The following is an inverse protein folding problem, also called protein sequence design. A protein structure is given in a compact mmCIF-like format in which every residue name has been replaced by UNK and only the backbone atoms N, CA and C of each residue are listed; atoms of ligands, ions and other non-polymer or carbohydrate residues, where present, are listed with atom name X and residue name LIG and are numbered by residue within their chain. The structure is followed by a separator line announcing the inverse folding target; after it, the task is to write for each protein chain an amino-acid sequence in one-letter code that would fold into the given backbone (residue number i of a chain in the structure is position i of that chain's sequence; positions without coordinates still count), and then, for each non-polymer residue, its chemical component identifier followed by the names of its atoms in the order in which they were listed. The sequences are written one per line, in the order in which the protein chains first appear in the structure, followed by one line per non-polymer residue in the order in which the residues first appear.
data_IF_756783942466
#
_entry.id   IF_756783942466
#
_cell.length_a   1.000
_cell.length_b   1.000
_cell.length_c   1.000
_cell.angle_alpha   90.00
_cell.angle_beta   90.00
_cell.angle_gamma   90.00
#
_symmetry.space_group_name_H-M   'P 1'
#
loop_
_entity.id
_entity.type
_entity.pdbx_description
1 polymer ?
#
# COMPACT_ATOMS: atom_id res chain seq x y z
N UNK A 1 -18.97 17.46 -26.76
CA UNK A 1 -17.58 16.90 -26.46
C UNK A 1 -18.03 15.80 -25.62
N UNK A 2 -17.62 14.65 -26.03
CA UNK A 2 -17.77 13.32 -25.25
C UNK A 2 -16.32 13.53 -24.70
N UNK A 3 -15.83 13.80 -23.42
CA UNK A 3 -14.76 13.73 -23.10
C UNK A 3 -14.66 11.86 -23.23
N UNK A 4 -13.21 11.87 -24.01
CA UNK A 4 -13.11 9.94 -24.01
C UNK A 4 -12.49 9.82 -22.46
N UNK A 5 -12.74 9.16 -21.76
CA UNK A 5 -12.66 8.57 -20.54
C UNK A 5 -11.20 7.69 -20.94
N UNK A 6 -9.50 8.17 -20.95
CA UNK A 6 -8.77 7.33 -21.25
C UNK A 6 -8.95 6.83 -20.13
N UNK A 7 -9.59 5.35 -19.56
CA UNK A 7 -9.22 4.80 -18.73
C UNK A 7 -7.75 4.17 -18.81
N UNK A 8 -7.47 4.65 -17.16
CA UNK A 8 -5.76 4.06 -16.68
C UNK A 8 -6.23 3.27 -16.29
N UNK A 9 -5.65 2.06 -16.79
CA UNK A 9 -6.37 0.63 -16.10
C UNK A 9 -5.42 0.22 -14.60
N UNK A 10 -6.46 0.26 -13.91
CA UNK A 10 -6.15 0.42 -12.15
C UNK A 10 -4.63 -0.42 -11.90
N UNK A 11 -4.04 -0.24 -10.98
CA UNK A 11 -3.09 -0.80 -10.28
C UNK A 11 -3.00 -2.20 -9.58
N UNK A 12 -2.59 -2.97 -9.69
CA UNK A 12 -2.45 -4.20 -8.63
C UNK A 12 -1.01 -4.41 -8.25
N UNK A 13 -1.02 -5.08 -7.16
CA UNK A 13 0.14 -5.31 -6.13
C UNK A 13 0.11 -6.76 -5.84
N UNK A 14 1.36 -7.06 -5.83
CA UNK A 14 1.79 -8.89 -5.07
C UNK A 14 2.96 -8.59 -4.15
N UNK A 15 3.26 -9.21 -3.16
CA UNK A 15 4.24 -9.55 -2.10
C UNK A 15 4.77 -11.17 -2.53
N UNK A 16 6.46 -10.79 -2.12
CA UNK A 16 7.25 -12.07 -1.59
C UNK A 16 7.94 -11.79 -0.77
N UNK A 17 8.66 -12.85 -0.40
CA UNK A 17 10.37 -12.76 0.36
C UNK A 17 9.55 -12.51 1.79
N UNK A 18 8.76 -12.46 2.27
CA UNK A 18 8.41 -11.75 3.99
C UNK A 18 9.35 -11.93 4.49
N UNK A 19 10.25 -11.29 5.42
CA UNK A 19 11.10 -11.75 6.20
C UNK A 19 10.79 -10.49 8.00
N UNK A 20 11.27 -11.51 8.84
CA UNK A 20 11.24 -10.54 10.61
C UNK A 20 12.62 -10.42 10.16
N UNK A 21 12.75 -8.45 10.84
CA UNK A 21 13.65 -7.94 10.59
C UNK A 21 14.70 -8.08 11.89
N UNK A 22 13.58 -6.82 12.97
CA UNK A 22 13.76 -7.11 14.37
C UNK A 22 12.61 -6.77 15.25
N UNK A 23 12.64 -6.92 16.24
CA UNK A 23 11.88 -6.66 17.33
C UNK A 23 11.86 -5.23 17.67
N UNK A 24 10.73 -4.28 17.43
CA UNK A 24 10.93 -3.06 18.18
C UNK A 24 10.95 -3.16 19.90
N UNK A 25 11.74 -1.86 19.90
CA UNK A 25 12.36 -1.70 21.13
C UNK A 25 11.44 -2.35 22.69
N UNK A 26 10.01 -1.92 22.27
CA UNK A 26 8.51 -1.90 23.44
C UNK A 26 8.57 -3.59 23.44
N UNK A 27 9.22 -4.31 22.71
CA UNK A 27 8.94 -5.95 22.54
C UNK A 27 7.47 -6.52 22.33
N UNK A 28 6.79 -5.38 21.60
CA UNK A 28 5.45 -5.89 21.29
C UNK A 28 5.13 -5.36 19.71
N UNK A 29 6.21 -4.74 19.14
CA UNK A 29 5.81 -4.45 17.55
C UNK A 29 7.09 -4.99 17.10
N UNK A 30 7.08 -5.33 15.77
CA UNK A 30 7.90 -6.39 14.87
C UNK A 30 8.30 -5.29 13.26
N UNK A 31 9.64 -5.24 13.03
CA UNK A 31 9.64 -5.01 11.74
C UNK A 31 10.16 -6.32 10.67
N UNK A 32 8.93 -5.93 9.52
CA UNK A 32 9.19 -6.68 8.41
C UNK A 32 9.51 -6.46 7.13
N UNK A 33 9.99 -7.04 6.58
CA UNK A 33 10.19 -6.94 5.34
C UNK A 33 9.70 -7.58 4.43
N UNK A 34 8.97 -7.02 2.88
CA UNK A 34 9.08 -7.97 1.90
C UNK A 34 9.30 -6.96 0.43
N UNK A 35 9.75 -7.77 -0.77
CA UNK A 35 9.59 -7.60 -1.90
C UNK A 35 8.41 -7.19 -2.51
N UNK A 36 7.55 -5.86 -3.04
CA UNK A 36 6.24 -5.81 -3.14
C UNK A 36 6.71 -5.63 -5.15
N UNK A 37 5.71 -6.06 -5.66
CA UNK A 37 5.33 -6.26 -7.31
C UNK A 37 3.89 -5.15 -7.47
N UNK A 38 4.40 -3.75 -8.71
CA UNK A 38 3.55 -3.30 -8.57
C UNK A 38 3.56 -3.18 -9.99
N UNK A 39 2.56 -3.23 -10.61
CA UNK A 39 1.97 -3.39 -12.26
C UNK A 39 0.74 -3.17 -12.36
N UNK A 40 0.66 -2.22 -13.56
CA UNK A 40 -0.83 -1.36 -14.44
C UNK A 40 0.23 -1.95 -15.46
N UNK A 41 -1.29 -2.30 -16.17
CA UNK A 41 -1.26 -3.50 -17.37
C UNK A 41 -0.70 -2.07 -18.85
N UNK A 42 0.12 -2.51 -19.25
CA UNK A 42 0.66 -1.40 -20.60
C UNK A 42 1.73 -0.14 -20.12
N UNK A 43 1.68 -0.18 -18.86
CA UNK A 43 2.16 1.37 -18.64
C UNK A 43 3.92 0.99 -17.43
N UNK A 44 2.74 -0.13 -16.50
CA UNK A 44 4.43 0.37 -15.12
C UNK A 44 4.21 -1.68 -14.74
N UNK A 45 5.54 -1.71 -14.82
CA UNK A 45 5.65 -3.34 -13.97
C UNK A 45 7.22 -2.87 -13.33
N UNK A 46 7.18 -2.77 -12.07
CA UNK A 46 7.91 -2.26 -10.99
C UNK A 46 7.86 -3.15 -10.25
N UNK A 47 9.48 -3.66 -9.22
CA UNK A 47 9.36 -4.38 -8.16
C UNK A 47 10.06 -3.28 -7.17
N UNK A 48 9.77 -2.93 -5.68
CA UNK A 48 10.68 -2.70 -4.55
C UNK A 48 10.99 -3.75 -3.56
N UNK A 49 12.34 -3.75 -3.58
CA UNK A 49 12.67 -4.67 -2.68
C UNK A 49 13.06 -4.18 -1.16
N UNK A 50 12.38 -5.12 -0.04
CA UNK A 50 13.01 -4.83 1.10
C UNK A 50 12.04 -3.47 1.52
N UNK A 51 10.75 -3.49 1.48
CA UNK A 51 9.80 -2.72 1.99
C UNK A 51 9.41 -2.74 3.36
N UNK A 52 9.66 -1.79 4.50
CA UNK A 52 9.20 -2.15 5.76
C UNK A 52 7.96 -2.21 5.85
N UNK A 53 7.20 -3.22 6.50
CA UNK A 53 5.88 -3.13 7.33
C UNK A 53 6.13 -3.05 8.93
N UNK A 54 5.36 -2.81 9.98
CA UNK A 54 5.59 -3.04 11.22
C UNK A 54 4.23 -3.29 11.54
N UNK A 55 4.42 -4.75 11.68
CA UNK A 55 3.19 -5.92 12.68
C UNK A 55 3.11 -5.83 13.70
N UNK A 56 2.14 -5.19 14.80
CA UNK A 56 1.86 -5.41 16.22
C UNK A 56 1.12 -6.80 15.72
N UNK A 57 1.61 -8.18 16.68
CA UNK A 57 1.10 -9.51 16.66
C UNK A 57 -0.66 -9.61 16.49
N UNK A 58 -1.28 -10.33 15.25
CA UNK A 58 -2.86 -10.64 15.48
C UNK A 58 -3.63 -9.18 15.57
N UNK A 59 -3.22 -7.83 15.73
CA UNK A 59 -3.54 -6.44 16.13
C UNK A 59 -3.35 -5.68 14.06
N UNK A 60 -2.54 -5.29 13.90
CA UNK A 60 -2.23 -4.72 13.16
C UNK A 60 -1.00 -4.49 12.20
N UNK A 61 -1.29 -4.53 11.46
CA UNK A 61 -0.12 -4.23 9.78
C UNK A 61 0.35 -2.65 9.35
N UNK A 62 1.21 -2.23 9.02
CA UNK A 62 1.11 -1.22 8.37
C UNK A 62 2.43 -0.66 7.91
N UNK A 63 2.81 0.16 6.49
CA UNK A 63 3.71 0.22 6.14
C UNK A 63 4.22 1.15 7.41
N UNK A 64 5.89 0.67 7.58
CA UNK A 64 6.89 1.88 8.06
C UNK A 64 6.93 3.39 7.48
N UNK A 65 6.48 3.97 8.59
CA UNK A 65 6.74 5.70 7.91
C UNK A 65 5.52 6.17 7.45
N UNK A 66 4.35 5.17 7.38
CA UNK A 66 3.09 5.80 6.66
C UNK A 66 2.27 6.59 8.01
N UNK A 67 2.93 6.55 9.19
CA UNK A 67 1.94 7.73 10.08
C UNK A 67 2.58 8.91 9.80
N UNK A 68 3.61 9.17 9.32
CA UNK A 68 4.08 10.84 8.82
C UNK A 68 3.66 11.13 7.44
N UNK A 69 3.46 12.34 7.28
CA UNK A 69 3.18 12.88 6.17
C UNK A 69 4.50 12.78 4.74
N UNK A 70 5.63 12.95 5.81
CA UNK A 70 6.53 13.04 4.78
C UNK A 70 7.38 11.40 4.18
N UNK A 71 6.57 10.26 4.83
CA UNK A 71 6.90 8.86 4.79
C UNK A 71 8.08 8.30 5.11
N UNK A 72 8.45 9.21 6.31
CA UNK A 72 9.90 8.63 7.38
C UNK A 72 9.75 8.68 8.21
N UNK A 73 10.09 6.92 8.33
CA UNK A 73 10.11 6.39 10.02
C UNK A 73 11.72 6.93 10.23
N UNK A 74 11.99 7.94 11.23
CA UNK A 74 12.40 7.89 12.31
C UNK A 74 13.67 6.89 12.91
N UNK A 75 12.83 6.37 13.12
CA UNK A 75 13.65 4.68 13.93
C UNK A 75 14.77 4.13 13.59
N UNK A 76 14.49 4.11 12.07
CA UNK A 76 15.37 2.88 11.15
C UNK A 76 16.44 3.79 11.19
N UNK A 77 17.66 3.07 9.85
CA UNK A 77 18.71 3.56 9.10
C UNK A 77 18.29 4.71 8.41
N UNK A 78 19.27 6.09 7.84
CA UNK A 78 18.26 6.74 6.82
C UNK A 78 18.37 6.51 5.94
N UNK A 79 19.40 5.82 4.90
CA UNK A 79 19.19 5.05 4.17
C UNK A 79 18.17 3.85 3.49
N UNK A 80 17.63 3.47 4.64
CA UNK A 80 15.93 2.23 4.79
C UNK A 80 15.28 3.13 4.31
N UNK A 81 14.79 4.38 5.38
CA UNK A 81 14.12 5.61 5.88
C UNK A 81 13.70 6.00 4.70
N UNK A 82 14.81 6.46 3.61
CA UNK A 82 14.56 7.22 2.27
C UNK A 82 14.26 6.10 1.37
N UNK A 83 14.34 5.03 0.86
CA UNK A 83 14.42 4.27 0.12
C UNK A 83 12.66 3.81 0.23
N UNK A 84 11.83 3.64 2.04
CA UNK A 84 10.64 3.46 2.38
C UNK A 84 10.13 4.76 1.96
N UNK A 85 10.32 5.99 2.00
CA UNK A 85 9.72 7.56 1.70
C UNK A 85 9.65 7.39 0.34
N UNK A 86 10.15 6.99 -0.51
CA UNK A 86 10.16 6.71 -1.90
C UNK A 86 8.89 6.00 -2.66
N UNK A 87 8.69 4.57 -2.05
CA UNK A 87 7.94 3.58 -1.58
C UNK A 87 6.82 4.16 -1.68
N UNK A 88 6.48 4.75 -0.31
CA UNK A 88 5.36 5.72 -0.32
C UNK A 88 4.94 6.79 -0.68
N UNK A 89 5.75 7.43 -1.03
CA UNK A 89 5.56 8.64 -2.64
C UNK A 89 5.09 8.03 -4.10
N UNK A 90 5.59 6.72 -4.34
CA UNK A 90 5.10 6.36 -5.37
C UNK A 90 3.63 6.01 -5.25
N UNK A 91 3.15 5.21 -3.87
CA UNK A 91 1.68 4.66 -3.73
C UNK A 91 0.82 5.73 -3.44
N UNK A 92 1.47 7.07 -3.11
CA UNK A 92 0.21 8.25 -2.84
C UNK A 92 0.63 9.15 -4.21
N UNK A 93 1.37 9.06 -5.43
CA UNK A 93 1.57 9.14 -6.60
C UNK A 93 0.39 8.56 -7.67
N UNK A 94 0.68 7.30 -7.62
CA UNK A 94 -0.30 6.34 -7.98
C UNK A 94 -1.73 6.58 -7.68
N UNK A 95 -1.99 6.68 -6.14
CA UNK A 95 -3.29 7.21 -5.92
C UNK A 95 -4.12 8.29 -6.74
N UNK A 96 -3.16 9.45 -6.61
CA UNK A 96 -3.64 11.00 -7.61
C UNK A 96 -3.86 10.43 -8.58
N UNK A 97 -2.64 9.37 -9.47
CA UNK A 97 -3.12 8.99 -10.59
C UNK A 97 -4.74 8.14 -10.56
N UNK A 98 -4.77 7.06 -10.03
CA UNK A 98 -6.19 7.20 -9.94
C UNK A 98 -7.66 7.92 -9.72
N UNK A 99 -7.34 8.66 -8.70
CA UNK A 99 -7.79 9.88 -8.66
C UNK A 99 -8.42 10.50 -9.82
N UNK A 100 -7.51 11.06 -10.24
CA UNK A 100 -7.34 11.81 -11.58
C UNK A 100 -7.98 11.07 -12.88
N UNK A 101 -7.96 9.87 -12.84
CA UNK A 101 -8.72 9.08 -13.60
C UNK A 101 -9.96 9.38 -13.88
N UNK A 102 -10.36 8.78 -12.35
CA UNK A 102 -12.05 8.97 -11.63
C UNK A 102 -12.71 10.26 -11.96
N UNK A 103 -11.79 10.88 -12.03
CA UNK A 103 -12.46 12.82 -11.46
C UNK A 103 -13.09 12.55 -10.51
N UNK A 104 -14.47 13.21 -10.69
CA UNK A 104 -15.50 13.07 -9.98
C UNK A 104 -16.26 12.12 -9.46
N UNK A 105 -16.01 11.07 -9.95
CA UNK A 105 -16.57 9.75 -9.78
C UNK A 105 -15.75 9.08 -8.27
N UNK A 106 -14.39 8.93 -8.43
CA UNK A 106 -13.33 9.03 -7.25
C UNK A 106 -14.29 9.17 -5.92
N UNK A 107 -14.67 10.39 -5.87
CA UNK A 107 -15.43 10.76 -4.71
C UNK A 107 -16.68 9.53 -4.06
N UNK A 108 -16.99 8.81 -4.67
CA UNK A 108 -18.54 8.07 -5.17
C UNK A 108 -17.97 7.04 -4.12
N UNK A 109 -16.99 6.39 -4.60
CA UNK A 109 -15.67 5.15 -3.32
C UNK A 109 -15.16 6.01 -2.67
N UNK A 110 -15.86 4.80 -1.25
CA UNK A 110 -15.29 5.23 0.06
C UNK A 110 -13.78 4.19 0.25
N UNK A 111 -12.81 5.64 0.42
CA UNK A 111 -11.29 4.87 0.48
C UNK A 111 -10.64 5.14 -0.41
N UNK A 112 -11.03 6.29 -1.64
CA UNK A 112 -10.48 6.06 -2.67
C UNK A 112 -9.25 6.81 -2.30
N UNK A 113 -8.85 7.92 -1.37
CA UNK A 113 -7.82 8.82 -1.25
C UNK A 113 -6.83 8.02 -0.39
N UNK A 114 -6.92 6.87 0.19
CA UNK A 114 -6.07 5.71 0.35
C UNK A 114 -5.81 4.01 -0.25
N UNK A 115 -6.92 4.26 -1.30
CA UNK A 115 -6.86 3.17 -2.22
C UNK A 115 -5.54 2.25 -2.18
N UNK A 116 -4.86 2.72 -3.30
CA UNK A 116 -3.33 2.50 -3.65
C UNK A 116 -2.62 1.89 -2.17
N UNK A 117 -2.35 2.52 -1.18
CA UNK A 117 -1.73 2.16 0.27
C UNK A 117 -2.29 1.36 0.57
N UNK A 118 -3.19 0.79 0.48
CA UNK A 118 -4.53 -0.21 1.31
C UNK A 118 -3.93 -1.33 0.32
N UNK A 119 -3.84 -1.17 -0.90
CA UNK A 119 -3.97 -2.07 -1.64
C UNK A 119 -2.47 -2.74 -1.77
N UNK A 120 -1.41 -2.31 -1.22
CA UNK A 120 0.02 -2.57 -1.27
C UNK A 120 0.24 -2.76 0.16
N UNK A 121 -0.60 -2.89 1.55
CA UNK A 121 -0.47 -3.13 2.40
C UNK A 121 -1.05 -4.90 2.78
N UNK A 122 -2.13 -4.48 1.91
CA UNK A 122 -3.19 -5.97 1.94
C UNK A 122 -2.46 -6.95 0.60
N UNK A 123 -1.99 -6.51 -0.40
CA UNK A 123 -1.32 -7.81 -1.37
C UNK A 123 0.56 -8.24 -0.03
N UNK A 124 0.41 -7.31 1.20
CA UNK A 124 1.67 -8.09 1.85
C UNK A 124 0.86 -8.91 3.10
N UNK A 125 -0.18 -8.22 3.38
CA UNK A 125 -0.80 -9.03 4.43
C UNK A 125 -1.14 -10.96 3.53
N UNK A 126 -1.66 -10.41 2.66
CA UNK A 126 -2.16 -12.14 2.24
C UNK A 126 -1.22 -12.81 1.73
N UNK A 127 0.01 -12.15 1.47
CA UNK A 127 1.94 -13.36 1.16
C UNK A 127 1.99 -13.47 2.63
N UNK A 128 1.56 -12.73 3.59
CA UNK A 128 1.80 -13.40 4.96
C UNK A 128 0.73 -14.53 6.07
N UNK A 129 -0.06 -14.65 4.47
CA UNK A 129 -1.76 -14.93 5.32
C UNK A 129 -2.40 -14.23 6.36
N UNK A 130 -2.32 -13.27 6.49
CA UNK A 130 -2.95 -12.33 7.87
C UNK A 130 -4.44 -11.93 7.61
N UNK A 131 -4.70 -11.48 8.96
CA UNK A 131 -6.36 -11.79 8.29
C UNK A 131 -7.52 -10.30 9.63
N UNK A 132 -6.08 -10.13 10.36
CA UNK A 132 -6.01 -8.38 11.49
C UNK A 132 -6.06 -7.83 10.76
N UNK A 133 -6.51 -5.96 11.35
CA UNK A 133 -6.65 -4.90 10.49
C UNK A 133 -5.12 -4.50 10.30
N UNK A 134 -5.37 -3.59 8.83
CA UNK A 134 -4.09 -2.86 8.85
C UNK A 134 -4.27 -1.05 8.74
N UNK A 135 -3.38 -0.77 8.84
CA UNK A 135 -3.31 0.50 9.01
C UNK A 135 -2.72 1.70 7.63
N UNK A 136 -3.23 2.38 7.26
CA UNK A 136 -2.88 3.51 6.35
C UNK A 136 -2.91 4.69 6.34
N UNK A 137 -2.04 5.97 5.99
CA UNK A 137 -2.04 7.09 6.02
C UNK A 137 -2.32 7.95 4.65
N UNK A 138 -3.15 9.03 4.97
CA UNK A 138 -3.42 9.65 3.72
C UNK A 138 -3.19 11.07 4.04
N UNK A 139 -3.67 11.82 2.92
CA UNK A 139 -4.17 13.77 2.71
C UNK A 139 -5.43 13.38 2.32
N UNK A 140 -6.37 13.88 3.69
CA UNK A 140 -7.68 13.78 3.08
C UNK A 140 -8.35 15.09 2.01
N UNK A 141 -9.31 15.61 2.02
CA UNK A 141 -9.89 16.33 0.83
C UNK A 141 -9.88 17.69 1.70
N UNK A 142 -9.20 17.74 2.86
CA UNK A 142 -9.29 19.27 3.55
C UNK A 142 -7.50 19.48 3.49
N UNK A 143 -7.02 18.54 2.99
CA UNK A 143 -5.48 19.32 3.06
C UNK A 143 -4.83 18.20 4.75
N UNK A 144 -5.17 17.78 5.43
CA UNK A 144 -5.02 17.18 6.84
C UNK A 144 -4.66 15.87 6.43
N UNK A 145 -3.25 15.09 6.91
CA UNK A 145 -2.43 14.14 7.28
C UNK A 145 -3.70 13.12 8.43
N UNK A 146 -4.11 12.18 7.70
CA UNK A 146 -5.04 11.39 8.24
C UNK A 146 -4.23 10.03 8.46
N UNK A 147 -4.60 9.07 9.44
CA UNK A 147 -4.31 7.73 9.54
C UNK A 147 -5.65 6.89 10.32
N UNK A 148 -6.09 5.93 9.71
CA UNK A 148 -6.71 4.99 10.22
C UNK A 148 -6.76 3.42 10.00
N UNK A 149 -7.29 2.94 10.59
CA UNK A 149 -7.02 1.44 10.78
C UNK A 149 -8.52 0.70 10.14
N UNK A 150 -8.01 0.04 8.77
CA UNK A 150 -8.97 -0.83 8.06
C UNK A 150 -8.97 -2.02 8.49
N UNK A 151 -10.42 -2.59 8.60
CA UNK A 151 -11.04 -4.17 8.69
C UNK A 151 -11.00 -4.71 7.82
N UNK A 152 -10.20 -5.90 7.29
CA UNK A 152 -10.47 -6.66 5.61
C UNK A 152 -11.59 -7.28 5.94
N UNK A 153 -12.00 -7.57 4.74
CA UNK A 153 -14.01 -7.80 4.41
C UNK A 153 -14.32 -7.13 3.54
N UNK A 154 -15.33 -7.79 3.12
CA UNK A 154 -16.18 -7.39 1.46
C UNK A 154 -16.48 -5.62 1.56
N UNK A 155 -17.09 -5.04 2.66
CA UNK A 155 -17.18 -3.91 2.70
C UNK A 155 -16.07 -2.69 2.60
N UNK A 156 -14.92 -3.19 3.18
CA UNK A 156 -13.46 -2.28 2.89
C UNK A 156 -12.93 -2.51 1.31
N UNK A 157 -13.00 -3.32 0.47
CA UNK A 157 -12.56 -3.06 -0.87
C UNK A 157 -10.99 -3.82 -1.08
N UNK A 158 -10.90 -4.22 -0.15
CA UNK A 158 -10.01 -5.27 0.42
C UNK A 158 -10.09 -6.34 0.64
N UNK A 159 -10.13 -7.51 -0.56
CA UNK A 159 -10.29 -9.19 -0.46
C UNK A 159 -8.96 -9.74 -0.57
N UNK A 160 -8.24 -10.45 0.75
CA UNK A 160 -7.33 -10.52 0.57
C UNK A 160 -7.03 -12.14 -0.42
N UNK A 161 -8.34 -12.91 -1.20
CA UNK A 161 -8.34 -13.79 -2.19
C UNK A 161 -8.52 -13.07 -3.71
N UNK A 162 -8.24 -11.58 -3.77
CA UNK A 162 -8.47 -11.02 -4.59
C UNK A 162 -6.87 -10.39 -5.22
N UNK A 163 -5.39 -11.15 -4.66
CA UNK A 163 -4.62 -10.77 -5.25
C UNK A 163 -3.85 -12.22 -5.65
N UNK A 164 -3.59 -11.55 -7.08
CA UNK A 164 -2.71 -12.35 -7.88
C UNK A 164 -1.09 -12.89 -7.35
N UNK A 165 -0.73 -14.02 -7.36
CA UNK A 165 0.63 -14.10 -6.93
C UNK A 165 1.64 -13.66 -7.79
N UNK A 166 2.96 -13.36 -7.17
CA UNK A 166 3.90 -12.26 -7.63
C UNK A 166 4.73 -12.68 -8.58
N UNK A 167 4.57 -14.06 -9.09
CA UNK A 167 5.22 -14.29 -10.47
C UNK A 167 4.40 -14.48 -11.04
N UNK A 168 3.19 -14.84 -11.07
CA UNK A 168 2.10 -14.55 -12.37
C UNK A 168 1.63 -13.21 -12.34
N UNK A 169 1.49 -11.73 -11.43
CA UNK A 169 1.38 -10.91 -11.70
C UNK A 169 2.02 -9.86 -12.87
N UNK A 170 1.59 -9.38 -14.03
CA UNK A 170 2.04 -8.88 -15.13
C UNK A 170 2.55 -9.46 -16.20
N UNK A 171 1.79 -11.40 -15.98
CA UNK A 171 2.74 -11.77 -17.56
C UNK A 171 2.06 -11.86 -18.68
N UNK A 172 0.68 -11.18 -18.92
CA UNK A 172 0.34 -10.93 -19.69
C UNK A 172 0.16 -9.16 -20.26
N UNK A 173 0.80 -8.67 -19.40
CA UNK A 173 0.79 -6.90 -19.41
C UNK A 173 1.82 -6.19 -20.15
#
# INVERSE_FOLDING_TARGET
MQKNFSATPPIAFAAKNCQLIATVPNGVEEYWSADIKAVRHGVLNKIFTDVLFIEKPGELAFLAGIESQDGVDRHIRPDAALKQAEFISFLRSENDRNSAALGILARVFHGHDYAVVGKATAAYMAARSLSHAFGVGYVDQYGDYQTIQIVPGDDSGFDGNAYLPFDQLGENS
#
